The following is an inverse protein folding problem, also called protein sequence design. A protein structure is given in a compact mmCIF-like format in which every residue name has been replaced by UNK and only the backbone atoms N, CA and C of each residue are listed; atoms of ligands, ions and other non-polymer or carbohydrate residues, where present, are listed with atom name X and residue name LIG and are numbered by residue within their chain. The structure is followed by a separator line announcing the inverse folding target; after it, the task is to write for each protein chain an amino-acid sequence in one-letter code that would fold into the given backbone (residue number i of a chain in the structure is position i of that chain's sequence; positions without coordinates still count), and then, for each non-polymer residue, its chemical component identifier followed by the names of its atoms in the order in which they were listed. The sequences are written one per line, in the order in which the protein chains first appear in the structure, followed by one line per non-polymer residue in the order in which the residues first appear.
data_IF_097554965053
#
_entry.id   IF_097554965053
#
_cell.length_a   1.000
_cell.length_b   1.000
_cell.length_c   1.000
_cell.angle_alpha   90.00
_cell.angle_beta   90.00
_cell.angle_gamma   90.00
#
_symmetry.space_group_name_H-M   'P 1'
#
loop_
_entity.id
_entity.type
_entity.pdbx_description
1 polymer ?
#
# COMPACT_ATOMS: atom_id res chain seq x y z
N UNK A 1 39.19 -11.71 -6.65
CA UNK A 1 38.41 -10.96 -5.66
C UNK A 1 37.05 -11.70 -5.16
N UNK A 2 36.86 -11.68 -4.53
CA UNK A 2 35.59 -12.94 -3.45
C UNK A 2 34.49 -12.12 -4.12
N UNK A 3 33.84 -13.29 -4.85
CA UNK A 3 31.97 -12.71 -5.64
C UNK A 3 31.09 -13.33 -4.35
N UNK A 4 32.12 -13.25 -2.52
CA UNK A 4 31.29 -13.97 -1.64
C UNK A 4 30.55 -12.82 -0.58
N UNK A 5 30.39 -11.34 -1.46
CA UNK A 5 29.63 -10.24 -0.88
C UNK A 5 27.96 -10.73 -1.57
N UNK A 6 27.28 -11.23 -2.39
CA UNK A 6 26.37 -10.95 -2.72
C UNK A 6 25.12 -11.33 -2.10
N UNK A 7 24.96 -10.26 -1.28
CA UNK A 7 23.61 -10.19 -0.89
C UNK A 7 22.73 -10.99 -0.03
N UNK A 8 23.21 -10.65 1.28
CA UNK A 8 21.95 -10.71 2.89
C UNK A 8 21.20 -10.51 2.14
N UNK A 9 20.19 -10.99 1.55
CA UNK A 9 18.79 -10.82 1.12
C UNK A 9 18.36 -9.95 1.89
N UNK A 10 18.02 -8.34 1.84
CA UNK A 10 17.44 -7.65 2.76
C UNK A 10 16.07 -8.26 2.77
N UNK A 11 15.03 -8.91 4.30
CA UNK A 11 14.04 -9.07 4.32
C UNK A 11 13.70 -8.09 4.77
N UNK A 12 14.09 -6.54 5.23
CA UNK A 12 13.77 -5.77 6.05
C UNK A 12 12.36 -5.17 5.05
N UNK A 13 12.42 -4.82 3.56
CA UNK A 13 11.51 -4.41 2.70
C UNK A 13 10.23 -4.83 2.97
N UNK A 14 10.45 -6.37 3.01
CA UNK A 14 8.69 -6.76 3.41
C UNK A 14 8.41 -7.12 4.42
N UNK A 15 9.01 -6.99 5.57
CA UNK A 15 8.59 -6.31 7.12
C UNK A 15 8.02 -5.24 6.69
N UNK A 16 8.56 -4.44 6.36
CA UNK A 16 8.17 -2.80 6.38
C UNK A 16 6.51 -2.54 5.60
N UNK A 17 6.37 -3.25 4.26
CA UNK A 17 5.35 -3.67 3.98
C UNK A 17 4.13 -4.67 4.46
N UNK A 18 4.48 -5.34 5.26
CA UNK A 18 3.74 -6.07 6.27
C UNK A 18 3.36 -5.07 7.37
N UNK A 19 4.40 -4.62 8.03
CA UNK A 19 4.03 -3.72 8.98
C UNK A 19 2.72 -2.52 8.56
N UNK A 20 2.75 -2.23 7.54
CA UNK A 20 2.48 -0.67 7.21
C UNK A 20 0.92 -1.21 6.94
N UNK A 21 0.61 -2.69 5.92
CA UNK A 21 -0.26 -3.16 5.37
C UNK A 21 -1.07 -3.69 6.92
N UNK A 22 -0.69 -3.97 8.01
CA UNK A 22 -1.32 -4.28 9.26
C UNK A 22 -1.14 -3.33 10.02
N UNK A 23 -0.93 -2.21 9.88
CA UNK A 23 -1.18 -1.01 11.19
C UNK A 23 -2.68 -0.33 9.79
N UNK A 24 -2.77 -0.20 8.74
CA UNK A 24 -4.38 0.22 8.52
C UNK A 24 -5.39 -0.50 8.31
N UNK A 25 -5.43 -2.00 9.00
CA UNK A 25 -6.40 -2.56 9.09
C UNK A 25 -7.34 -2.83 10.35
N UNK A 26 -6.71 -2.53 11.53
CA UNK A 26 -7.68 -2.07 12.86
C UNK A 26 -7.57 -0.46 12.89
N UNK A 27 -7.30 0.15 12.45
CA UNK A 27 -7.06 1.74 12.25
C UNK A 27 -8.45 2.11 11.25
N UNK A 28 -8.77 1.20 10.30
CA UNK A 28 -10.02 1.31 9.15
C UNK A 28 -11.31 0.93 10.31
N UNK A 29 -10.76 -0.28 10.82
CA UNK A 29 -12.10 -0.37 11.19
C UNK A 29 -12.65 0.34 12.65
N UNK A 30 -11.46 1.17 13.43
CA UNK A 30 -11.73 1.71 14.78
C UNK A 30 -12.32 3.35 14.27
N UNK A 31 -11.54 3.93 13.14
CA UNK A 31 -12.19 4.99 12.27
C UNK A 31 -13.88 5.03 11.40
N UNK A 32 -13.88 3.77 11.33
CA UNK A 32 -15.34 3.57 10.96
C UNK A 32 -16.31 3.83 11.89
N UNK A 33 -16.03 2.84 13.36
CA UNK A 33 -16.38 3.42 14.40
C UNK A 33 -16.72 4.45 15.32
N UNK A 34 -15.82 5.19 15.37
CA UNK A 34 -15.78 6.61 15.64
C UNK A 34 -16.32 7.42 14.94
N UNK A 35 -16.81 7.41 13.86
CA UNK A 35 -17.82 8.35 12.51
C UNK A 35 -19.04 8.69 13.10
N UNK A 36 -19.52 9.88 13.43
CA UNK A 36 -21.05 10.04 13.69
C UNK A 36 -21.95 9.67 12.79
N UNK A 37 -23.27 9.95 13.06
CA UNK A 37 -24.33 9.50 11.75
C UNK A 37 -24.48 10.42 10.65
N UNK A 38 -23.36 11.30 10.56
CA UNK A 38 -23.96 12.71 9.44
C UNK A 38 -22.82 12.84 8.81
N UNK A 39 -21.56 13.54 9.46
CA UNK A 39 -20.16 13.67 8.51
C UNK A 39 -18.96 12.97 9.71
N UNK A 40 -18.05 13.18 8.62
CA UNK A 40 -16.41 12.55 9.50
C UNK A 40 -16.24 13.36 11.00
N UNK A 41 -16.96 14.74 10.98
CA UNK A 41 -16.56 15.62 11.87
C UNK A 41 -17.41 15.40 13.12
N UNK A 42 -18.60 14.74 13.20
CA UNK A 42 -19.56 14.28 14.14
C UNK A 42 -19.09 13.03 14.93
N UNK A 43 -17.65 12.60 14.63
CA UNK A 43 -17.22 11.76 15.12
C UNK A 43 -17.13 11.38 16.85
N UNK A 44 -17.50 10.41 17.37
CA UNK A 44 -16.75 10.53 18.52
C UNK A 44 -15.00 11.06 18.56
N UNK A 45 -15.03 11.59 19.98
CA UNK A 45 -13.67 12.24 20.37
C UNK A 45 -13.09 10.84 21.13
N UNK A 46 -11.98 10.64 20.87
CA UNK A 46 -11.03 9.74 21.74
C UNK A 46 -9.88 9.98 21.91
N UNK A 47 -9.30 10.46 23.81
CA UNK A 47 -8.08 10.90 24.22
C UNK A 47 -8.10 12.41 23.80
N UNK A 48 -9.34 12.99 23.50
CA UNK A 48 -9.57 14.17 23.30
C UNK A 48 -9.67 14.80 21.73
N UNK A 49 -9.57 14.07 20.88
CA UNK A 49 -8.68 13.63 19.28
C UNK A 49 -10.27 12.97 18.53
N UNK A 50 -10.23 13.78 17.41
CA UNK A 50 -11.46 13.78 16.81
C UNK A 50 -11.02 11.79 15.55
N UNK A 51 -11.33 11.56 14.67
CA UNK A 51 -11.42 10.73 13.62
C UNK A 51 -10.32 10.70 12.65
N UNK A 52 -10.18 12.34 12.48
CA UNK A 52 -9.06 12.82 11.51
C UNK A 52 -7.76 12.71 12.26
N UNK A 53 -7.46 13.45 13.10
CA UNK A 53 -6.07 13.23 13.64
C UNK A 53 -5.84 11.17 14.18
N UNK A 54 -6.31 10.95 14.59
CA UNK A 54 -6.42 9.09 14.45
C UNK A 54 -6.40 8.04 13.24
N UNK A 55 -6.74 9.39 12.21
CA UNK A 55 -6.43 8.75 10.82
C UNK A 55 -5.18 8.96 10.64
N UNK A 56 -4.87 10.48 10.19
CA UNK A 56 -3.34 10.79 9.79
C UNK A 56 -2.54 9.79 10.52
N UNK A 57 -2.41 9.89 11.97
CA UNK A 57 -1.57 9.04 12.77
C UNK A 57 -1.17 7.81 12.72
N UNK A 58 -2.11 7.11 12.46
CA UNK A 58 -1.92 5.70 11.90
C UNK A 58 -1.55 5.83 10.31
N UNK A 59 -2.63 5.92 9.79
CA UNK A 59 -2.56 6.10 7.78
C UNK A 59 -1.22 6.47 7.64
N UNK A 60 -0.89 7.65 8.19
CA UNK A 60 0.76 8.22 7.75
C UNK A 60 1.76 7.44 7.98
N UNK A 61 1.94 6.90 9.17
CA UNK A 61 2.83 5.94 9.33
C UNK A 61 2.94 4.44 8.55
N UNK A 62 1.90 4.29 8.66
CA UNK A 62 0.98 2.89 7.79
C UNK A 62 1.68 2.61 6.11
N UNK A 63 1.45 4.09 5.32
CA UNK A 63 1.81 4.35 3.81
C UNK A 63 3.26 4.77 3.86
N UNK A 64 4.24 5.75 4.68
CA UNK A 64 5.52 5.84 4.93
C UNK A 64 6.20 4.14 4.75
N UNK A 65 5.80 3.44 5.77
CA UNK A 65 6.23 1.74 5.88
C UNK A 65 5.76 1.28 4.58
N UNK A 66 4.98 1.07 3.67
CA UNK A 66 4.37 0.69 2.75
C UNK A 66 5.68 1.38 1.54
N UNK A 67 5.60 2.85 1.96
CA UNK A 67 6.82 3.24 0.42
C UNK A 67 8.27 2.67 1.07
N UNK A 68 8.74 2.97 1.98
CA UNK A 68 10.09 2.64 2.63
C UNK A 68 9.98 1.19 2.04
N UNK A 69 9.13 0.09 1.91
CA UNK A 69 9.34 -1.59 1.70
C UNK A 69 9.37 -1.22 -0.02
N UNK A 70 8.49 -0.39 -0.82
CA UNK A 70 8.59 -0.47 -2.09
C UNK A 70 9.48 0.10 -2.22
N UNK A 71 10.24 1.27 -1.87
CA UNK A 71 11.99 1.82 -1.87
C UNK A 71 12.89 0.71 -2.05
N UNK A 72 12.97 -0.01 -0.66
CA UNK A 72 13.98 -1.27 -0.33
C UNK A 72 13.75 -2.80 -1.79
N UNK A 73 12.62 -2.53 -1.99
CA UNK A 73 12.04 -3.68 -3.20
C UNK A 73 12.82 -3.14 -4.58
N UNK A 74 13.24 -1.50 -4.77
CA UNK A 74 13.08 -1.10 -5.86
C UNK A 74 14.12 -2.16 -7.07
N UNK A 75 15.13 -2.64 -6.88
CA UNK A 75 15.73 -3.63 -7.74
C UNK A 75 15.05 -4.28 -8.01
N UNK A 76 14.51 -5.04 -7.35
CA UNK A 76 13.33 -6.37 -7.63
C UNK A 76 12.72 -5.93 -8.59
N UNK A 77 12.07 -4.79 -8.14
CA UNK A 77 10.47 -4.29 -9.10
C UNK A 77 10.97 -3.80 -10.56
N UNK A 78 12.48 -2.85 -10.47
CA UNK A 78 12.35 -2.32 -11.85
C UNK A 78 13.99 -3.20 -12.46
N UNK A 79 14.40 -3.91 -11.90
CA UNK A 79 16.42 -3.83 -12.29
C UNK A 79 15.78 -4.70 -13.90
N UNK A 80 15.26 -5.75 -13.86
CA UNK A 80 14.97 -6.27 -15.39
C UNK A 80 13.58 -5.71 -16.29
N UNK A 81 12.96 -4.87 -15.37
CA UNK A 81 11.54 -4.68 -16.18
C UNK A 81 11.44 -3.53 -17.07
N UNK A 82 12.42 -3.10 -17.12
CA UNK A 82 12.12 -1.59 -18.47
C UNK A 82 12.51 -0.46 -17.81
N UNK A 83 11.96 0.41 -18.69
CA UNK A 83 10.91 1.88 -18.38
C UNK A 83 9.80 1.76 -18.13
N UNK A 84 8.97 1.15 -18.27
CA UNK A 84 7.65 1.05 -17.73
C UNK A 84 7.14 1.02 -16.29
N UNK A 85 8.48 0.09 -15.55
CA UNK A 85 7.99 -0.27 -14.60
C UNK A 85 8.76 0.80 -13.49
N UNK A 86 10.14 1.67 -14.24
CA UNK A 86 10.47 2.85 -13.45
C UNK A 86 9.31 3.60 -13.41
N UNK A 87 8.86 3.88 -14.31
CA UNK A 87 7.23 5.22 -14.66
C UNK A 87 6.49 4.63 -13.53
N UNK A 88 6.04 3.67 -13.14
CA UNK A 88 5.28 3.21 -12.30
C UNK A 88 5.37 2.86 -10.93
N UNK A 89 6.98 2.34 -10.92
CA UNK A 89 7.67 2.78 -9.16
C UNK A 89 7.60 4.52 -8.79
N UNK A 90 8.24 5.28 -9.69
CA UNK A 90 7.69 6.47 -9.64
C UNK A 90 6.88 7.47 -9.39
N UNK A 91 5.53 6.70 -9.72
CA UNK A 91 3.68 7.20 -10.18
C UNK A 91 3.63 6.43 -8.63
N UNK A 92 3.83 5.08 -7.83
CA UNK A 92 3.42 4.60 -6.57
C UNK A 92 4.07 4.73 -6.03
N UNK A 93 5.12 5.56 -5.70
CA UNK A 93 6.01 6.27 -4.72
C UNK A 93 5.59 7.98 -4.99
N UNK A 94 5.20 8.61 -5.63
CA UNK A 94 4.01 9.71 -5.66
C UNK A 94 3.02 9.59 -4.47
N UNK A 95 2.25 8.84 -5.18
CA UNK A 95 0.80 8.31 -4.70
C UNK A 95 1.18 7.18 -2.88
N UNK A 96 2.06 6.73 -2.90
CA UNK A 96 2.56 6.23 -1.65
C UNK A 96 3.21 7.39 -0.57
N UNK A 97 3.78 8.15 -0.57
CA UNK A 97 4.86 9.35 0.04
C UNK A 97 4.18 10.34 0.18
N UNK A 98 3.59 11.10 -0.47
CA UNK A 98 2.93 12.62 -0.53
C UNK A 98 2.01 12.23 0.00
N UNK A 99 0.79 11.77 0.22
CA UNK A 99 -0.77 11.68 1.47
C UNK A 99 -0.23 11.77 2.37
N UNK A 100 0.78 10.94 3.16
CA UNK A 100 1.02 10.23 4.47
C UNK A 100 1.81 10.96 5.04
N UNK A 101 2.60 12.34 4.19
CA UNK A 101 2.86 13.27 4.63
C UNK A 101 2.24 14.62 4.60
N UNK A 102 1.74 14.60 4.07
CA UNK A 102 0.57 15.69 4.56
C UNK A 102 -0.58 15.49 5.66
N UNK A 103 -1.30 13.96 5.76
CA UNK A 103 -2.17 13.43 6.35
C UNK A 103 -1.21 14.08 7.82
N UNK A 104 -0.03 13.45 7.98
CA UNK A 104 0.83 13.89 9.56
C UNK A 104 1.16 14.97 9.77
N UNK A 105 1.35 16.29 8.20
CA UNK A 105 1.51 17.40 9.12
C UNK A 105 0.26 18.46 9.18
N UNK A 106 -0.62 18.02 8.70
CA UNK A 106 -1.94 18.83 8.81
C UNK A 106 -2.83 17.91 10.15
N UNK A 107 -2.80 16.69 10.50
CA UNK A 107 -3.26 15.92 11.71
C UNK A 107 -4.37 15.79 11.33
N UNK A 108 -4.36 15.71 9.55
CA UNK A 108 -6.36 15.01 9.28
C UNK A 108 -5.99 14.14 8.07
N UNK A 109 -6.74 13.41 7.99
CA UNK A 109 -6.81 12.61 6.41
C UNK A 109 -7.35 13.30 5.11
N UNK A 110 -6.42 13.87 4.78
CA UNK A 110 -6.96 14.17 3.10
C UNK A 110 -7.49 13.72 1.90
N UNK A 111 -8.21 14.08 1.55
CA UNK A 111 -8.98 13.36 0.34
C UNK A 111 -7.90 12.63 -0.83
N UNK A 112 -8.57 11.52 -1.10
CA UNK A 112 -6.99 10.33 -1.77
C UNK A 112 -6.58 10.95 -3.69
N UNK A 113 -6.62 12.16 -3.75
CA UNK A 113 -6.42 12.46 -4.70
C UNK A 113 -5.18 12.10 -5.69
N UNK A 114 -4.38 11.52 -4.99
CA UNK A 114 -3.03 10.67 -5.50
C UNK A 114 -3.20 9.53 -5.55
N UNK A 115 -4.77 8.89 -4.69
CA UNK A 115 -4.94 7.29 -5.16
C UNK A 115 -4.44 6.80 -6.43
N UNK A 116 -4.88 7.35 -7.37
CA UNK A 116 -5.15 7.00 -9.28
C UNK A 116 -3.51 7.08 -9.69
N UNK A 117 -2.70 7.76 -9.26
CA UNK A 117 -0.99 7.38 -9.11
C UNK A 117 -0.24 6.35 -9.05
N UNK A 118 -0.78 5.95 -7.48
CA UNK A 118 -0.31 4.95 -6.96
C UNK A 118 -1.09 3.89 -7.89
N UNK A 119 -1.97 4.01 -7.70
CA UNK A 119 -2.97 2.27 -8.66
C UNK A 119 -2.25 2.00 -9.94
N UNK A 120 -2.06 2.94 -10.69
CA UNK A 120 -1.57 3.26 -12.09
C UNK A 120 -0.12 2.94 -11.67
N UNK A 121 0.76 3.69 -10.52
CA UNK A 121 2.09 2.52 -10.73
C UNK A 121 2.14 1.39 -10.41
N UNK A 122 0.94 0.88 -9.13
CA UNK A 122 1.27 -0.57 -9.45
C UNK A 122 0.96 -1.49 -10.33
N UNK A 123 -0.17 -0.92 -11.09
CA UNK A 123 -0.37 -1.89 -12.19
C UNK A 123 0.75 -2.08 -13.27
N UNK A 124 1.17 -0.61 -13.73
CA UNK A 124 2.53 -0.48 -14.64
C UNK A 124 3.60 -1.57 -13.98
N UNK A 125 4.23 -1.53 -12.81
CA UNK A 125 4.88 -2.43 -12.66
C UNK A 125 4.76 -3.93 -12.44
N UNK A 126 3.19 -4.29 -12.09
CA UNK A 126 2.71 -5.67 -12.37
C UNK A 126 3.33 -6.48 -13.37
N UNK A 127 2.63 -5.09 -14.76
CA UNK A 127 2.35 -5.80 -16.13
C UNK A 127 4.09 -5.65 -16.55
N UNK A 128 4.60 -4.66 -16.60
CA UNK A 128 6.38 -4.89 -16.92
C UNK A 128 7.17 -5.97 -16.31
N UNK A 129 6.70 -6.57 -15.03
CA UNK A 129 7.82 -7.40 -14.50
C UNK A 129 6.80 -8.98 -14.74
N UNK A 130 6.23 -9.27 -16.01
CA UNK A 130 5.34 -10.55 -16.37
C UNK A 130 6.58 -11.48 -16.55
N UNK A 131 7.40 -11.25 -17.21
CA UNK A 131 8.43 -11.77 -17.97
C UNK A 131 9.91 -12.08 -16.10
N UNK A 132 9.50 -11.75 -15.19
CA UNK A 132 10.69 -10.94 -14.17
C UNK A 132 10.39 -12.58 -13.57
N UNK A 133 11.41 -13.96 -13.65
CA UNK A 133 11.37 -14.84 -12.63
C UNK A 133 11.76 -14.56 -11.35
N UNK A 134 12.26 -13.82 -10.43
CA UNK A 134 12.17 -13.38 -9.31
C UNK A 134 10.58 -13.26 -8.88
N UNK A 135 9.68 -12.93 -9.62
CA UNK A 135 8.70 -12.22 -9.23
C UNK A 135 7.19 -13.23 -9.60
N UNK A 136 7.01 -14.46 -8.46
CA UNK A 136 5.58 -15.55 -8.62
C UNK A 136 4.86 -14.44 -9.47
N UNK A 137 3.51 -15.54 -10.49
CA UNK A 137 2.72 -14.84 -11.09
C UNK A 137 1.61 -14.67 -9.68
N UNK A 138 1.26 -15.11 -8.51
CA UNK A 138 0.37 -14.65 -7.48
C UNK A 138 1.15 -12.94 -6.87
N UNK A 139 2.45 -12.85 -6.45
CA UNK A 139 2.77 -11.67 -6.48
C UNK A 139 2.56 -10.22 -7.21
N UNK A 140 2.57 -10.42 -8.72
CA UNK A 140 2.06 -9.73 -9.66
C UNK A 140 0.38 -9.27 -9.65
N UNK A 141 -0.27 -10.36 -9.83
CA UNK A 141 -2.06 -10.41 -9.42
C UNK A 141 -1.96 -9.77 -8.36
N UNK A 142 -1.57 -10.09 -7.13
CA UNK A 142 -1.42 -9.23 -5.58
C UNK A 142 -1.61 -7.54 -6.07
N UNK A 143 -0.07 -7.25 -6.74
CA UNK A 143 0.57 -6.41 -6.68
C UNK A 143 -1.07 -5.38 -8.24
N UNK A 144 -1.06 -6.15 -8.97
CA UNK A 144 -2.36 -5.57 -9.96
C UNK A 144 -3.40 -5.35 -9.28
N UNK A 145 -4.07 -6.04 -8.32
CA UNK A 145 -5.28 -6.31 -7.59
C UNK A 145 -5.47 -4.89 -7.03
N UNK A 146 -4.10 -4.64 -5.96
CA UNK A 146 -3.99 -3.46 -4.86
C UNK A 146 -4.19 -2.16 -6.22
N UNK A 147 -3.31 -1.85 -7.39
CA UNK A 147 -3.40 -1.05 -7.74
C UNK A 147 -4.85 -0.86 -8.70
N UNK A 148 -5.54 -1.98 -9.15
CA UNK A 148 -6.75 -2.34 -9.64
C UNK A 148 -8.07 -1.36 -8.72
N UNK A 149 -7.71 -2.26 -7.30
CA UNK A 149 -8.74 -1.58 -5.98
C UNK A 149 -8.71 -0.19 -5.85
N UNK A 150 -7.07 0.78 -5.74
CA UNK A 150 -7.42 1.66 -5.45
C UNK A 150 -8.44 2.45 -6.89
N UNK A 151 -7.70 2.08 -8.03
CA UNK A 151 -8.53 2.76 -8.75
C UNK A 151 -9.83 3.00 -9.02
N UNK A 152 -10.47 1.34 -8.98
CA UNK A 152 -11.72 1.53 -8.80
C UNK A 152 -12.24 2.43 -7.83
N UNK A 153 -11.72 2.25 -6.62
CA UNK A 153 -12.96 3.02 -5.47
C UNK A 153 -12.92 4.14 -5.78
N UNK A 154 -11.46 5.19 -5.92
CA UNK A 154 -11.25 5.60 -6.63
C UNK A 154 -12.67 6.55 -7.46
N UNK A 155 -12.60 5.80 -8.78
CA UNK A 155 -13.29 6.04 -9.15
C UNK A 155 -14.71 6.01 -9.68
N UNK A 156 -15.12 5.16 -8.44
CA UNK A 156 -16.28 4.59 -8.21
C UNK A 156 -16.63 5.89 -7.27
N UNK A 157 -15.90 6.05 -6.20
CA UNK A 157 -16.31 7.32 -5.37
C UNK A 157 -16.27 9.17 -5.99
N UNK A 158 -15.93 9.28 -7.32
CA UNK A 158 -15.59 10.61 -7.74
C UNK A 158 -16.65 10.19 -8.89
N UNK A 159 -17.13 9.48 -9.66
CA UNK A 159 -17.78 8.98 -11.31
C UNK A 159 -19.06 8.82 -11.01
N UNK A 160 -19.50 7.79 -9.66
CA UNK A 160 -20.93 7.54 -9.31
C UNK A 160 -21.23 7.85 -7.98
N UNK A 161 -21.37 7.99 -6.84
CA UNK A 161 -21.12 8.44 -5.74
C UNK A 161 -20.68 9.37 -5.30
N UNK A 162 -20.66 10.95 -6.14
CA UNK A 162 -19.98 11.85 -5.28
C UNK A 162 -20.22 12.37 -3.92
N UNK A 163 -20.99 12.15 -3.88
CA UNK A 163 -21.66 12.04 -2.53
C UNK A 163 -21.48 11.32 -0.92
N UNK A 164 -20.41 10.18 -1.83
CA UNK A 164 -20.57 8.96 -0.64
C UNK A 164 -19.09 9.34 0.23
N UNK A 165 -18.65 10.55 0.13
CA UNK A 165 -17.55 11.00 1.09
C UNK A 165 -18.11 11.61 2.35
N UNK A 166 -19.62 12.26 1.68
CA UNK A 166 -20.15 13.10 2.91
C UNK A 166 -21.06 12.23 3.62
N UNK A 167 -21.36 10.82 3.02
CA UNK A 167 -22.24 9.76 4.10
C UNK A 167 -21.63 8.70 4.75
N UNK A 168 -22.19 8.39 5.60
CA UNK A 168 -21.25 7.38 6.62
C UNK A 168 -21.38 5.90 6.09
N UNK A 169 -22.42 5.54 5.55
CA UNK A 169 -22.05 4.33 4.81
C UNK A 169 -21.22 4.48 4.19
N UNK A 170 -21.58 4.94 2.62
CA UNK A 170 -20.07 5.46 1.66
C UNK A 170 -19.08 5.76 2.32
N UNK A 171 -18.81 6.26 3.54
CA UNK A 171 -17.50 6.57 3.53
C UNK A 171 -16.63 5.41 4.98
N UNK A 172 -17.94 4.38 5.18
CA UNK A 172 -17.19 3.18 6.09
C UNK A 172 -17.31 2.27 4.77
N UNK A 173 -17.93 1.95 3.67
CA UNK A 173 -17.58 1.47 2.89
C UNK A 173 -16.26 1.43 1.47
N UNK A 174 -15.61 3.03 1.94
CA UNK A 174 -14.45 3.29 1.08
C UNK A 174 -13.27 2.55 2.13
N UNK A 175 -13.73 2.89 3.47
CA UNK A 175 -12.57 2.82 3.89
C UNK A 175 -12.63 1.62 4.68
N UNK A 176 -13.45 0.37 4.56
CA UNK A 176 -13.19 -1.01 4.74
C UNK A 176 -12.27 -1.08 3.38
N UNK A 177 -13.31 -1.25 2.16
CA UNK A 177 -12.68 -1.60 0.71
C UNK A 177 -11.13 -1.14 0.70
N UNK A 178 -10.96 0.22 0.58
CA UNK A 178 -9.66 1.40 0.22
C UNK A 178 -9.02 1.05 0.70
N UNK A 179 -9.02 0.32 2.31
CA UNK A 179 -7.95 0.81 3.73
C UNK A 179 -8.11 -0.48 4.13
N UNK A 180 -8.83 -1.37 4.45
CA UNK A 180 -8.91 -2.58 5.35
C UNK A 180 -7.83 -4.00 4.16
N UNK A 181 -8.63 -3.78 3.21
CA UNK A 181 -8.41 -4.77 1.88
C UNK A 181 -6.91 -4.43 1.54
N UNK A 182 -6.78 -2.88 1.11
CA UNK A 182 -5.81 -2.61 1.05
C UNK A 182 -4.76 -2.92 1.68
N UNK A 183 -4.49 -2.40 3.04
CA UNK A 183 -3.73 -3.09 4.19
C UNK A 183 -3.01 -4.49 4.07
N UNK A 184 -4.37 -5.48 3.68
CA UNK A 184 -4.41 -6.83 4.03
C UNK A 184 -4.03 -7.46 2.67
N UNK A 185 -3.84 -6.92 1.23
CA UNK A 185 -2.97 -6.89 0.31
C UNK A 185 -1.55 -6.37 0.11
N UNK A 186 -1.22 -5.41 0.78
CA UNK A 186 0.41 -5.07 1.69
C UNK A 186 0.89 -6.27 2.42
N UNK A 187 0.12 -6.82 3.43
CA UNK A 187 0.72 -7.63 3.70
C UNK A 187 1.04 -9.41 3.02
N UNK A 188 -0.37 -9.70 1.98
CA UNK A 188 -0.01 -10.58 1.05
C UNK A 188 0.94 -10.43 0.25
N UNK A 189 1.35 -9.20 -0.34
CA UNK A 189 2.24 -9.26 -0.91
C UNK A 189 3.79 -9.06 -0.09
N UNK A 190 3.87 -8.42 0.98
CA UNK A 190 5.22 -8.48 1.55
C UNK A 190 5.35 -9.88 1.90
N UNK A 191 4.48 -10.76 2.09
CA UNK A 191 4.68 -12.17 2.66
C UNK A 191 5.28 -12.72 1.61
N UNK A 192 4.34 -12.56 0.36
CA UNK A 192 4.72 -13.28 -1.12
C UNK A 192 6.14 -13.37 -1.33
N UNK A 193 6.47 -11.93 -1.45
CA UNK A 193 7.88 -11.57 -1.76
C UNK A 193 8.93 -12.34 -0.73
N UNK A 194 8.64 -12.50 0.89
CA UNK A 194 9.00 -12.71 1.71
C UNK A 194 9.63 -14.67 1.57
N UNK A 195 8.70 -15.26 1.22
CA UNK A 195 8.41 -16.86 0.55
C UNK A 195 9.12 -16.90 -0.63
N UNK A 196 9.00 -16.01 -1.67
CA UNK A 196 9.76 -15.96 -2.91
C UNK A 196 11.97 -16.54 -2.81
N UNK A 197 11.63 -15.22 -1.89
CA UNK A 197 13.42 -15.28 -1.00
C UNK A 197 13.90 -16.63 -1.05
N UNK A 198 12.67 -16.90 0.55
CA UNK A 198 13.39 -18.15 1.31
C UNK A 198 13.70 -19.37 0.15
N UNK A 199 12.16 -19.69 -0.83
CA UNK A 199 12.49 -20.84 -1.55
C UNK A 199 13.66 -20.68 -2.13
N UNK A 200 14.33 -19.10 -3.04
CA UNK A 200 15.07 -19.03 -3.98
C UNK A 200 16.34 -19.82 -2.85
N UNK A 201 16.42 -19.46 -1.53
CA UNK A 201 17.81 -19.64 -0.67
C UNK A 201 18.07 -20.96 -0.39
N UNK A 202 16.81 -22.11 -0.24
CA UNK A 202 16.98 -23.30 0.05
C UNK A 202 17.22 -24.64 -1.29
N UNK A 203 16.90 -23.82 -2.26
CA UNK A 203 17.28 -24.29 -3.75
C UNK A 203 19.01 -24.46 -4.24
N UNK A 204 19.05 -23.36 -3.47
CA UNK A 204 20.79 -22.69 -3.43
C UNK A 204 21.76 -23.65 -2.88
N UNK A 205 21.12 -23.71 -1.62
CA UNK A 205 22.29 -24.59 -0.68
C UNK A 205 21.49 -26.22 -1.03
N UNK A 206 21.00 -26.79 -1.69
CA UNK A 206 20.93 -28.22 -2.05
C UNK A 206 21.89 -28.70 -3.05
N UNK A 207 21.93 -27.48 -3.96
CA UNK A 207 23.01 -27.62 -4.89
C UNK A 207 24.65 -27.30 -4.94
N UNK A 208 25.15 -27.10 -3.57
CA UNK A 208 26.31 -26.75 -2.56
C UNK A 208 26.97 -28.00 -2.15
#
# INVERSE_FOLDING_TARGET
MNASSVSESRSWPNFAMIAGGLLMVPMWVRYTTLHGPTTVDEGGHWLGQGPGFWGSMTEGPAGLLIALGLAGSYPLLTGNAGQAARVGFVLAMIGAVIPPVVDLSLREVIPPLLAPLFGVGLILMAVANRANSALTRFSLLVLAGLGGALLSSFLWALLVRPDLTDRIDGYRIYGVVANALFGLGWVVFGASLAWNQRAAWGQGQAKA
#
